data_IF_996360602986
#
_entry.id   IF_996360602986
#
_cell.length_a   1.000
_cell.length_b   1.000
_cell.length_c   1.000
_cell.angle_alpha   90.00
_cell.angle_beta   90.00
_cell.angle_gamma   90.00
#
_symmetry.space_group_name_H-M   'P 1'
#
loop_
_entity.id
_entity.type
_entity.pdbx_description
1 polymer ?
#
# COMPACT_ATOMS: atom_id res chain seq x y z
N UNK A 1 9.97 -15.37 -10.07
CA UNK A 1 9.94 -16.94 -11.16
C UNK A 1 8.52 -17.28 -12.20
N UNK A 2 7.57 -16.63 -11.34
CA UNK A 2 6.16 -16.70 -12.42
C UNK A 2 6.19 -15.89 -13.19
N UNK A 3 6.45 -14.53 -13.61
CA UNK A 3 6.70 -13.32 -14.51
C UNK A 3 7.49 -14.15 -15.74
N UNK A 4 8.86 -14.61 -15.76
CA UNK A 4 9.60 -15.43 -16.57
C UNK A 4 8.73 -16.47 -17.56
N UNK A 5 8.02 -17.11 -16.24
CA UNK A 5 7.52 -18.55 -16.82
C UNK A 5 6.13 -17.86 -17.91
N UNK A 6 5.12 -16.87 -17.21
CA UNK A 6 4.29 -16.33 -17.93
C UNK A 6 4.88 -15.84 -19.47
N UNK A 7 5.33 -15.19 -19.12
CA UNK A 7 6.44 -14.52 -20.13
C UNK A 7 6.35 -15.89 -21.43
N UNK A 8 7.23 -16.73 -20.82
CA UNK A 8 7.38 -17.59 -22.43
C UNK A 8 6.54 -18.04 -22.61
N UNK A 9 5.40 -18.53 -21.88
CA UNK A 9 4.09 -19.29 -22.75
C UNK A 9 3.39 -18.02 -23.91
N UNK A 10 3.59 -16.64 -23.43
CA UNK A 10 3.27 -15.86 -24.32
C UNK A 10 4.21 -15.64 -25.42
N UNK A 11 5.11 -15.67 -25.46
CA UNK A 11 6.63 -15.97 -26.38
C UNK A 11 5.99 -17.33 -27.40
N UNK A 12 5.20 -18.36 -26.60
CA UNK A 12 4.74 -19.36 -27.52
C UNK A 12 3.60 -19.69 -28.19
N UNK A 13 2.40 -19.01 -27.17
CA UNK A 13 1.52 -19.46 -27.31
C UNK A 13 0.61 -17.87 -27.99
N UNK A 14 1.36 -17.28 -28.18
CA UNK A 14 0.90 -15.94 -28.01
C UNK A 14 -0.15 -15.27 -27.06
N UNK A 15 -0.83 -13.79 -27.67
CA UNK A 15 -1.21 -13.05 -26.30
C UNK A 15 -2.41 -13.20 -25.62
N UNK A 16 -2.79 -14.47 -25.65
CA UNK A 16 -4.16 -15.35 -24.69
C UNK A 16 -3.72 -16.78 -24.43
N UNK A 17 -3.36 -16.61 -23.01
CA UNK A 17 -2.59 -18.33 -22.41
C UNK A 17 -3.74 -18.14 -21.58
N UNK A 18 -3.91 -19.52 -21.17
CA UNK A 18 -4.47 -19.92 -20.32
C UNK A 18 -3.88 -20.80 -18.90
N UNK A 19 -3.60 -19.82 -17.92
CA UNK A 19 -2.61 -20.32 -16.90
C UNK A 19 -3.43 -21.47 -15.49
N UNK A 20 -4.10 -21.33 -15.25
CA UNK A 20 -5.68 -22.57 -14.73
C UNK A 20 -6.89 -22.61 -15.46
N UNK A 21 -7.27 -23.84 -14.57
CA UNK A 21 -8.45 -23.88 -15.31
C UNK A 21 -9.60 -23.20 -15.49
N UNK A 22 -9.80 -22.35 -14.27
CA UNK A 22 -10.88 -20.68 -14.70
C UNK A 22 -9.88 -19.60 -15.44
N UNK A 23 -8.40 -19.63 -15.42
CA UNK A 23 -7.97 -18.21 -15.37
C UNK A 23 -7.20 -18.15 -16.55
N UNK A 24 -7.28 -17.20 -17.10
CA UNK A 24 -6.33 -16.34 -18.47
C UNK A 24 -5.41 -15.26 -18.11
N UNK A 25 -4.31 -15.53 -18.50
CA UNK A 25 -3.51 -14.25 -19.00
C UNK A 25 -3.59 -13.84 -19.94
N UNK A 26 -3.71 -12.51 -20.55
CA UNK A 26 -3.63 -11.36 -21.87
C UNK A 26 -2.75 -10.28 -21.65
N UNK A 27 -1.73 -10.60 -22.37
CA UNK A 27 -0.35 -9.52 -22.57
C UNK A 27 -0.95 -8.50 -23.52
N UNK A 28 -2.09 -8.69 -23.94
CA UNK A 28 -2.59 -7.83 -24.95
C UNK A 28 -3.14 -6.41 -24.37
N UNK A 29 -2.29 -5.08 -24.85
CA UNK A 29 -2.95 -4.32 -24.12
C UNK A 29 -4.39 -3.50 -24.49
N UNK A 30 -5.13 -3.97 -25.47
CA UNK A 30 -6.11 -3.81 -26.18
C UNK A 30 -7.27 -4.51 -25.37
N UNK A 31 -7.15 -5.52 -24.32
CA UNK A 31 -7.73 -6.10 -23.21
C UNK A 31 -8.30 -5.01 -22.07
N UNK A 32 -7.60 -3.91 -21.87
CA UNK A 32 -7.40 -3.05 -20.62
C UNK A 32 -8.99 -2.61 -20.38
N UNK A 33 -9.60 -1.82 -22.02
CA UNK A 33 -10.78 -0.86 -21.73
C UNK A 33 -11.69 -2.46 -21.54
N UNK A 34 -12.04 -3.35 -22.84
CA UNK A 34 -12.83 -4.53 -22.34
C UNK A 34 -12.88 -4.77 -21.03
N UNK A 35 -12.32 -5.20 -19.94
CA UNK A 35 -11.67 -5.84 -19.01
C UNK A 35 -11.95 -5.15 -17.88
N UNK A 36 -11.41 -3.43 -17.44
CA UNK A 36 -11.31 -2.53 -16.75
C UNK A 36 -12.55 -1.30 -16.63
N UNK A 37 -13.09 -1.13 -17.87
CA UNK A 37 -14.07 -0.12 -18.39
C UNK A 37 -15.12 -0.10 -19.08
N UNK A 38 -15.34 -0.82 -20.03
CA UNK A 38 -16.25 -1.25 -20.74
C UNK A 38 -17.92 -1.95 -19.57
N UNK A 39 -18.82 -1.67 -19.34
CA UNK A 39 -19.64 -1.85 -18.64
C UNK A 39 -19.44 -1.96 -17.62
N UNK A 40 -18.53 -1.03 -16.86
CA UNK A 40 -18.35 -0.69 -15.55
C UNK A 40 -17.32 -1.56 -15.31
N UNK A 41 -16.82 -2.68 -15.82
CA UNK A 41 -15.32 -3.51 -15.84
C UNK A 41 -15.79 -4.81 -15.26
N UNK A 42 -14.66 -5.57 -15.24
CA UNK A 42 -14.82 -7.09 -14.97
C UNK A 42 -15.28 -6.86 -13.29
N UNK A 43 -15.44 -8.09 -11.98
CA UNK A 43 -16.07 -8.00 -11.02
C UNK A 43 -14.72 -8.71 -10.49
N UNK A 44 -13.80 -7.64 -9.76
CA UNK A 44 -12.51 -8.79 -9.18
C UNK A 44 -13.28 -10.03 -8.41
N UNK A 45 -12.13 -11.47 -8.79
CA UNK A 45 -12.07 -12.38 -8.08
C UNK A 45 -12.80 -12.44 -6.47
N UNK A 46 -13.22 -13.60 -5.79
CA UNK A 46 -13.35 -13.58 -4.86
C UNK A 46 -11.73 -13.54 -3.87
N UNK A 47 -10.84 -14.23 -4.35
CA UNK A 47 -9.48 -13.97 -3.84
C UNK A 47 -9.01 -12.46 -3.44
N UNK A 48 -9.32 -12.15 -3.80
CA UNK A 48 -9.79 -10.24 -3.54
C UNK A 48 -9.66 -10.35 -2.10
N UNK A 49 -10.71 -10.91 -1.26
CA UNK A 49 -10.81 -11.00 0.06
C UNK A 49 -9.84 -11.47 0.81
N UNK A 50 -8.92 -11.82 0.54
CA UNK A 50 -7.30 -12.19 0.78
C UNK A 50 -6.86 -10.65 1.80
N UNK A 51 -7.39 -9.34 0.88
CA UNK A 51 -6.72 -8.10 1.32
C UNK A 51 -8.00 -7.54 2.65
N UNK A 52 -8.63 -7.99 2.64
CA UNK A 52 -9.76 -7.61 3.73
C UNK A 52 -8.88 -7.54 5.24
N UNK A 53 -9.07 -6.44 6.24
CA UNK A 53 -8.22 -5.75 7.47
C UNK A 53 -9.64 -6.15 8.23
N UNK A 54 -9.41 -6.75 9.70
CA UNK A 54 -9.93 -7.62 10.57
C UNK A 54 -11.46 -7.64 10.01
N UNK A 55 -11.47 -8.06 8.88
CA UNK A 55 -12.91 -8.78 8.32
C UNK A 55 -13.72 -7.85 8.03
N UNK A 56 -13.14 -6.80 7.43
CA UNK A 56 -13.72 -5.78 6.54
C UNK A 56 -13.26 -5.32 4.93
N UNK A 57 -13.75 -5.38 3.93
CA UNK A 57 -13.47 -5.17 2.60
C UNK A 57 -12.88 -3.60 2.61
N UNK A 58 -12.16 -3.17 1.83
CA UNK A 58 -11.70 -1.91 1.40
C UNK A 58 -12.01 -1.61 -0.08
N UNK A 59 -11.86 -0.57 -0.02
CA UNK A 59 -12.12 0.17 -1.90
C UNK A 59 -10.89 -0.46 -2.47
N UNK A 60 -9.40 -1.20 -2.28
CA UNK A 60 -8.69 -2.19 -2.98
C UNK A 60 -9.56 -3.84 -2.70
N UNK A 61 -10.19 -4.57 -1.63
CA UNK A 61 -10.44 -5.83 -1.78
C UNK A 61 -12.29 -5.42 -2.48
N UNK A 62 -12.42 -4.68 -1.87
CA UNK A 62 -14.35 -4.88 -2.16
C UNK A 62 -14.86 -5.65 -3.70
N UNK A 63 -15.49 -6.40 -3.70
CA UNK A 63 -16.21 -7.23 -5.17
C UNK A 63 -17.38 -6.25 -5.57
N UNK A 64 -18.01 -5.57 -4.53
CA UNK A 64 -19.29 -5.08 -4.75
C UNK A 64 -19.36 -3.66 -5.54
N UNK A 65 -19.49 -3.21 -6.71
CA UNK A 65 -19.40 -1.70 -6.80
C UNK A 65 -20.37 -0.93 -6.32
N UNK A 66 -21.64 -1.35 -5.41
CA UNK A 66 -22.57 -0.39 -4.66
C UNK A 66 -21.74 -0.05 -3.62
N UNK A 67 -21.06 -1.04 -3.14
CA UNK A 67 -20.28 -0.79 -1.95
C UNK A 67 -18.93 0.30 -1.28
N UNK A 68 -18.58 0.24 -2.94
CA UNK A 68 -17.16 0.72 -3.45
C UNK A 68 -17.84 2.17 -4.11
N UNK A 69 -18.33 2.60 -4.43
CA UNK A 69 -18.94 3.63 -4.69
C UNK A 69 -19.05 5.02 -3.59
N UNK A 70 -19.72 4.58 -2.63
CA UNK A 70 -19.64 5.69 -1.53
C UNK A 70 -18.26 6.23 -1.09
N UNK A 71 -17.10 4.70 -0.97
CA UNK A 71 -16.00 4.92 -0.04
C UNK A 71 -15.52 6.06 -0.82
N UNK A 72 -15.61 5.67 -2.42
CA UNK A 72 -14.52 6.02 -3.70
C UNK A 72 -14.65 7.25 -3.49
N UNK A 73 -15.97 8.07 -3.34
CA UNK A 73 -16.37 9.19 -3.57
C UNK A 73 -15.98 10.15 -2.38
N UNK A 74 -15.78 9.76 -1.26
CA UNK A 74 -15.56 10.55 -0.03
C UNK A 74 -14.40 10.81 -0.22
N UNK A 75 -13.32 10.18 -0.16
CA UNK A 75 -12.19 10.27 -0.40
C UNK A 75 -11.54 10.67 -2.19
N UNK A 76 -11.58 10.35 -2.82
CA UNK A 76 -11.34 10.41 -4.47
C UNK A 76 -10.79 12.10 -4.53
N UNK A 77 -11.63 13.27 -3.97
CA UNK A 77 -11.84 14.66 -4.09
C UNK A 77 -9.93 14.86 -3.86
N UNK A 78 -9.36 13.82 -2.29
CA UNK A 78 -8.05 14.27 -1.73
C UNK A 78 -6.94 14.25 -2.95
N UNK A 79 -7.58 13.00 -3.77
CA UNK A 79 -6.18 12.68 -5.12
C UNK A 79 -6.60 14.00 -6.42
N UNK A 80 -7.71 15.01 -6.39
CA UNK A 80 -7.72 15.94 -7.64
C UNK A 80 -6.02 16.45 -7.26
N UNK A 81 -6.24 17.26 -8.71
CA UNK A 81 -4.44 17.69 -9.16
C UNK A 81 -4.26 19.26 -8.09
N UNK A 82 -5.36 19.81 -7.79
CA UNK A 82 -5.73 20.86 -7.26
C UNK A 82 -5.20 20.64 -5.76
N UNK A 83 -5.99 19.22 -4.98
CA UNK A 83 -5.76 19.19 -3.47
C UNK A 83 -4.41 18.44 -3.45
N UNK A 84 -3.66 18.19 -4.79
CA UNK A 84 -1.68 17.80 -4.53
C UNK A 84 -1.08 18.66 -4.68
N UNK A 85 -1.41 19.62 -5.15
CA UNK A 85 -0.79 21.04 -5.60
C UNK A 85 -0.80 21.57 -4.31
N UNK A 86 -2.24 21.65 -3.18
CA UNK A 86 -2.18 22.12 -1.97
C UNK A 86 -1.12 21.41 -1.27
N UNK A 87 -0.85 20.46 -0.89
CA UNK A 87 -0.57 19.33 -0.41
C UNK A 87 1.40 19.23 -0.46
N UNK A 88 1.43 20.10 -1.53
CA UNK A 88 2.85 20.41 -1.87
C UNK A 88 4.17 20.76 -0.44
N UNK A 89 3.23 21.65 -0.08
CA UNK A 89 4.28 22.38 1.16
C UNK A 89 4.89 21.00 1.95
N UNK A 90 3.80 19.99 2.48
CA UNK A 90 3.58 18.70 3.30
C UNK A 90 4.63 18.01 3.06
N UNK A 91 4.89 17.52 1.75
CA UNK A 91 5.11 16.98 1.04
C UNK A 91 6.78 17.22 0.96
N UNK A 92 7.14 18.33 0.58
CA UNK A 92 8.53 19.16 0.50
C UNK A 92 8.85 18.88 1.72
N UNK A 93 8.33 19.25 2.98
CA UNK A 93 8.90 18.93 4.01
C UNK A 93 9.74 18.17 4.34
N UNK A 94 8.70 16.85 4.19
CA UNK A 94 9.05 15.25 4.62
C UNK A 94 10.11 15.10 3.58
N UNK A 95 10.21 15.24 1.97
CA UNK A 95 11.60 15.50 1.40
C UNK A 95 12.78 16.01 1.55
N UNK A 96 12.66 16.77 2.58
CA UNK A 96 13.80 18.31 3.34
C UNK A 96 13.82 16.85 4.04
N UNK A 97 13.70 16.47 5.32
CA UNK A 97 14.04 15.16 6.34
C UNK A 97 14.52 14.08 5.71
N UNK A 98 13.75 13.41 4.91
CA UNK A 98 14.56 12.18 3.84
C UNK A 98 16.37 12.65 3.43
N UNK A 99 16.00 13.86 2.58
CA UNK A 99 17.40 14.84 1.91
C UNK A 99 18.53 14.78 3.46
N UNK A 100 17.80 15.28 4.61
CA UNK A 100 19.12 15.93 5.41
C UNK A 100 19.39 14.28 6.35
N UNK A 101 18.45 12.98 6.15
CA UNK A 101 18.63 11.92 6.82
C UNK A 101 19.70 10.94 5.89
N UNK A 102 19.55 11.45 4.40
CA UNK A 102 20.43 10.98 3.89
C UNK A 102 21.87 11.42 3.86
N UNK A 103 21.89 12.84 4.07
CA UNK A 103 23.28 13.49 4.38
C UNK A 103 24.21 12.74 5.66
N UNK A 104 22.95 12.92 6.73
CA UNK A 104 23.41 12.52 7.94
C UNK A 104 24.34 11.13 8.09
N UNK A 105 23.71 10.01 6.96
CA UNK A 105 24.31 8.81 7.12
C UNK A 105 25.38 8.97 5.56
N UNK A 106 25.40 9.52 5.15
CA UNK A 106 26.76 9.69 3.76
C UNK A 106 27.81 10.29 5.06
N UNK A 107 27.63 11.09 6.04
CA UNK A 107 28.34 11.68 6.89
C UNK A 107 29.13 10.57 7.53
N UNK A 108 28.17 9.79 8.43
CA UNK A 108 28.62 9.07 9.57
C UNK A 108 29.18 7.85 8.91
N UNK A 109 28.81 7.09 7.82
CA UNK A 109 29.67 6.21 7.23
C UNK A 109 30.21 6.28 5.78
N UNK A 110 31.16 7.10 5.22
CA UNK A 110 31.24 7.24 4.40
C UNK A 110 31.59 6.19 3.12
N UNK A 111 31.05 6.31 2.18
CA UNK A 111 31.63 5.17 1.36
C UNK A 111 31.07 3.75 1.29
N UNK A 112 29.65 3.76 2.80
CA UNK A 112 29.52 2.52 2.93
C UNK A 112 27.79 2.17 2.21
N UNK A 113 27.89 1.11 1.81
CA UNK A 113 26.30 0.93 0.77
C UNK A 113 25.23 1.67 1.65
N UNK A 114 24.03 1.97 1.22
CA UNK A 114 22.84 2.25 1.69
C UNK A 114 22.10 1.64 0.76
N UNK A 115 21.20 1.05 2.16
CA UNK A 115 19.46 0.31 1.51
C UNK A 115 18.60 1.16 1.71
N UNK A 116 18.44 1.67 0.07
CA UNK A 116 17.29 3.26 0.29
C UNK A 116 15.81 2.41 0.27
N UNK A 117 15.26 1.51 0.00
CA UNK A 117 14.70 0.73 0.17
C UNK A 117 13.82 1.02 1.36
N UNK A 118 14.39 0.16 2.53
CA UNK A 118 13.64 0.99 3.69
C UNK A 118 13.08 2.80 3.68
N UNK A 119 14.59 3.39 3.82
CA UNK A 119 14.27 4.87 3.51
C UNK A 119 13.24 5.21 2.57
N UNK A 120 12.80 4.60 1.28
CA UNK A 120 12.09 5.47 1.05
C UNK A 120 10.73 4.72 1.40
N UNK A 121 10.66 3.59 1.72
CA UNK A 121 9.52 3.36 2.83
C UNK A 121 8.93 4.03 3.91
N UNK A 122 9.79 4.83 4.68
CA UNK A 122 9.99 5.60 5.60
C UNK A 122 9.13 6.40 4.98
N UNK A 123 9.77 7.39 3.74
CA UNK A 123 9.41 8.28 3.39
C UNK A 123 7.91 8.46 3.01
N UNK A 124 7.76 7.58 2.51
CA UNK A 124 6.07 7.40 1.43
C UNK A 124 5.22 6.87 3.09
N UNK A 125 5.93 6.39 3.89
CA UNK A 125 4.63 6.48 4.99
C UNK A 125 4.38 7.66 5.29
N UNK A 126 5.48 8.62 6.02
CA UNK A 126 5.09 9.70 6.34
C UNK A 126 4.65 11.05 5.23
N UNK A 127 4.90 10.63 4.43
CA UNK A 127 3.60 11.61 2.88
C UNK A 127 2.52 10.95 2.83
N UNK A 128 2.34 9.62 2.75
CA UNK A 128 1.07 8.99 3.09
C UNK A 128 0.28 9.72 4.28
N UNK A 129 1.14 9.29 5.69
CA UNK A 129 0.50 9.85 6.58
C UNK A 129 -0.08 11.03 6.87
N UNK A 130 1.11 12.11 6.50
CA UNK A 130 0.88 13.41 6.73
C UNK A 130 -0.12 13.94 5.48
N UNK A 131 0.14 13.61 4.59
CA UNK A 131 -1.36 14.33 3.53
C UNK A 131 -2.24 13.67 4.11
N UNK A 132 -2.71 12.18 4.16
CA UNK A 132 -3.71 11.85 4.16
C UNK A 132 -4.50 11.83 5.03
N UNK A 133 -3.72 11.78 6.18
CA UNK A 133 -3.98 11.62 7.31
C UNK A 133 -4.26 12.68 8.50
N UNK A 134 -3.33 13.94 8.02
CA UNK A 134 -3.08 14.86 8.66
C UNK A 134 -1.96 14.95 9.42
N UNK A 135 -1.38 13.52 10.14
CA UNK A 135 -0.79 13.32 11.00
C UNK A 135 0.85 12.33 10.50
N UNK A 136 2.06 12.45 10.82
CA UNK A 136 3.06 11.68 10.34
C UNK A 136 3.12 10.91 11.57
N UNK A 137 3.31 9.40 10.68
CA UNK A 137 4.13 8.36 11.60
C UNK A 137 5.17 8.46 12.30
N UNK A 138 6.22 9.16 11.53
CA UNK A 138 7.76 10.05 11.72
C UNK A 138 8.39 8.39 11.48
N UNK A 139 8.27 8.24 10.54
CA UNK A 139 8.95 6.64 10.10
C UNK A 139 10.36 7.31 9.40
N UNK A 140 10.62 8.69 9.35
CA UNK A 140 12.24 9.08 8.80
C UNK A 140 12.72 9.28 10.38
N UNK A 141 12.03 9.15 11.46
CA UNK A 141 12.50 9.99 12.85
C UNK A 141 13.47 8.72 13.52
N UNK A 142 13.73 9.15 15.15
CA UNK A 142 14.84 8.43 15.68
C UNK A 142 13.49 7.22 16.53
N UNK A 143 11.98 7.29 16.18
CA UNK A 143 11.67 6.40 16.38
C UNK A 143 11.53 5.45 15.29
N UNK A 144 12.43 4.65 14.82
CA UNK A 144 12.09 3.80 13.47
C UNK A 144 10.69 2.67 13.49
N UNK A 145 9.92 3.40 13.87
CA UNK A 145 8.37 2.26 13.86
C UNK A 145 8.66 1.80 12.15
N UNK A 146 8.87 -0.25 12.43
CA UNK A 146 9.09 -0.66 11.35
C UNK A 146 7.84 -1.00 10.35
N UNK A 147 7.05 -0.38 9.70
CA UNK A 147 6.23 -0.18 8.77
C UNK A 147 7.04 -1.09 8.05
N UNK A 148 8.35 -0.99 7.60
CA UNK A 148 8.88 -2.13 6.72
C UNK A 148 7.92 -3.35 7.15
N UNK A 149 8.58 -4.46 8.29
CA UNK A 149 7.94 -6.04 8.93
C UNK A 149 6.18 -5.75 8.43
N UNK A 150 5.74 -4.40 8.72
CA UNK A 150 4.37 -4.74 8.69
C UNK A 150 4.45 -5.16 7.11
N UNK A 151 5.01 -3.97 6.42
CA UNK A 151 4.25 -4.75 4.61
C UNK A 151 4.54 -5.93 4.20
N UNK A 152 5.92 -6.18 4.48
CA UNK A 152 6.66 -7.60 4.51
C UNK A 152 5.69 -8.85 4.89
N UNK A 153 5.18 -8.44 5.86
CA UNK A 153 4.09 -9.78 6.33
C UNK A 153 3.03 -9.34 5.41
N UNK A 154 2.78 -8.37 5.14
CA UNK A 154 1.43 -8.41 3.86
C UNK A 154 1.72 -9.25 2.90
N UNK A 155 2.95 -8.70 1.97
CA UNK A 155 3.79 -9.67 1.05
C UNK A 155 3.33 -11.22 1.32
N UNK A 156 4.40 -11.60 2.55
CA UNK A 156 3.97 -12.85 2.99
C UNK A 156 2.80 -13.62 2.51
N UNK A 157 1.41 -13.22 3.02
CA UNK A 157 0.31 -13.62 2.94
C UNK A 157 -0.08 -13.50 1.60
N UNK A 158 0.20 -12.58 0.37
CA UNK A 158 0.01 -12.64 -0.70
C UNK A 158 0.82 -13.56 -1.49
N UNK A 159 1.73 -14.42 -1.39
CA UNK A 159 1.94 -15.17 -1.85
C UNK A 159 1.50 -16.68 -2.06
N UNK A 160 0.25 -16.75 -0.93
CA UNK A 160 -0.90 -17.41 -0.88
C UNK A 160 -2.39 -17.28 -1.79
N UNK A 161 -1.85 -15.66 -2.69
CA UNK A 161 -2.93 -15.30 -3.15
C UNK A 161 -4.39 -16.16 -3.74
N UNK A 162 -4.05 -16.82 -4.28
CA UNK A 162 -4.24 -18.29 -5.13
C UNK A 162 -4.55 -18.86 -4.49
N UNK A 163 -4.98 -19.27 -3.64
CA UNK A 163 -5.49 -20.68 -2.65
C UNK A 163 -6.61 -20.17 -2.36
N UNK A 164 -7.69 -21.24 -2.40
CA UNK A 164 -9.01 -20.97 -2.04
C UNK A 164 -9.48 -20.58 -0.57
N UNK A 165 -10.29 -19.64 -0.14
CA UNK A 165 -10.20 -19.12 0.65
C UNK A 165 -10.20 -19.69 2.13
N UNK A 166 -11.14 -20.93 2.08
CA UNK A 166 -10.93 -21.86 3.74
C UNK A 166 -9.29 -22.30 3.50
N UNK A 167 -8.56 -22.59 2.59
CA UNK A 167 -7.04 -22.83 3.45
C UNK A 167 -6.24 -21.63 3.32
N UNK A 168 -6.50 -20.63 2.53
CA UNK A 168 -5.81 -19.47 2.61
C UNK A 168 -5.45 -19.10 4.29
N UNK A 169 -6.40 -18.97 5.26
CA UNK A 169 -5.95 -18.44 6.87
C UNK A 169 -5.31 -19.69 7.63
N UNK A 170 -5.67 -20.99 6.64
CA UNK A 170 -4.85 -21.87 7.42
C UNK A 170 -3.70 -22.14 7.16
N UNK A 171 -2.96 -21.42 6.02
CA UNK A 171 -1.60 -21.85 5.78
C UNK A 171 -0.76 -20.40 5.72
N UNK A 172 -1.78 -19.17 5.36
CA UNK A 172 -1.17 -18.08 6.90
C UNK A 172 -0.99 -18.22 7.93
N UNK A 173 -1.65 -18.80 8.45
CA UNK A 173 -1.43 -18.89 10.14
C UNK A 173 -0.38 -19.78 10.88
N UNK A 174 -0.36 -21.20 9.59
CA UNK A 174 0.82 -21.78 10.03
C UNK A 174 1.96 -21.53 9.43
N UNK A 175 2.28 -20.55 8.09
CA UNK A 175 3.72 -19.54 7.88
C UNK A 175 3.47 -18.73 9.00
N UNK A 176 3.03 -18.21 9.30
CA UNK A 176 3.00 -17.25 10.60
C UNK A 176 3.74 -17.84 11.81
N UNK A 177 3.79 -18.92 12.23
CA UNK A 177 4.23 -19.65 13.62
C UNK A 177 5.68 -19.87 13.32
N UNK A 178 6.15 -19.86 11.30
CA UNK A 178 6.91 -19.95 11.76
C UNK A 178 7.95 -19.27 11.06
N UNK A 179 7.22 -17.80 11.22
CA UNK A 179 8.20 -16.69 11.04
C UNK A 179 9.50 -16.05 11.99
N UNK A 180 10.22 -16.28 11.71
CA UNK A 180 11.63 -15.53 12.67
C UNK A 180 11.48 -14.45 12.89
N UNK A 181 10.71 -13.51 12.17
CA UNK A 181 10.49 -11.95 12.46
C UNK A 181 9.36 -11.68 13.12
N UNK A 182 8.31 -12.93 13.81
CA UNK A 182 7.22 -13.01 14.36
C UNK A 182 6.97 -11.70 15.31
N UNK A 183 7.93 -11.51 16.51
CA UNK A 183 8.04 -10.70 17.29
C UNK A 183 8.03 -9.30 16.62
N UNK A 184 8.82 -9.22 15.54
CA UNK A 184 8.73 -7.45 15.08
C UNK A 184 7.73 -7.32 14.79
N UNK A 185 7.21 -8.37 13.17
CA UNK A 185 5.63 -8.10 13.09
C UNK A 185 4.59 -7.76 13.97
N UNK A 186 4.43 -8.69 15.17
CA UNK A 186 3.81 -8.16 16.18
C UNK A 186 4.00 -6.85 16.65
N UNK A 187 4.84 -6.75 16.80
CA UNK A 187 5.30 -4.80 17.13
C UNK A 187 4.95 -4.14 16.43
N UNK A 188 5.19 -4.07 15.10
CA UNK A 188 5.19 -3.24 13.84
C UNK A 188 3.35 -3.04 13.79
N UNK A 189 3.02 -3.90 13.96
CA UNK A 189 0.96 -4.25 14.05
C UNK A 189 0.91 -3.32 14.92
N UNK A 190 1.14 -3.44 15.95
CA UNK A 190 0.80 -2.92 17.67
C UNK A 190 0.69 -1.19 17.41
N UNK A 191 2.10 -1.29 16.42
CA UNK A 191 2.27 0.24 16.27
C UNK A 191 1.49 1.15 15.51
N UNK A 192 1.50 0.40 14.22
CA UNK A 192 0.75 0.88 13.34
C UNK A 192 -0.89 1.04 13.82
N UNK A 193 -1.29 -0.23 14.25
CA UNK A 193 -2.62 -0.10 15.01
C UNK A 193 -3.11 0.64 15.98
N UNK A 194 -1.64 1.02 16.57
CA UNK A 194 -2.07 2.34 17.81
C UNK A 194 -2.20 3.79 17.27
N UNK A 195 -1.62 4.14 15.72
CA UNK A 195 -1.69 4.93 15.42
C UNK A 195 -2.68 5.18 14.57
N UNK A 196 -3.26 4.58 13.77
CA UNK A 196 -4.35 4.24 13.20
C UNK A 196 -5.73 4.48 14.17
N UNK A 197 -5.56 3.46 15.53
CA UNK A 197 -6.49 3.80 16.54
C UNK A 197 -6.74 5.58 16.92
N UNK A 198 -5.89 6.03 17.55
CA UNK A 198 -5.19 7.28 17.87
C UNK A 198 -6.12 8.39 16.74
N UNK A 199 -5.38 8.22 15.18
CA UNK A 199 -6.01 9.50 14.00
C UNK A 199 -7.71 9.02 13.98
N UNK A 200 -8.34 8.21 14.02
CA UNK A 200 -9.65 8.05 14.37
C UNK A 200 -10.25 8.39 15.73
N UNK A 201 -10.06 8.29 16.33
CA UNK A 201 -10.20 8.83 17.80
C UNK A 201 -10.17 10.37 17.57
N UNK A 202 -8.91 10.89 17.51
CA UNK A 202 -8.77 12.43 16.97
C UNK A 202 -9.76 12.89 16.02
N UNK A 203 -10.47 12.17 14.83
CA UNK A 203 -10.94 12.54 14.04
C UNK A 203 -12.57 12.58 14.54
N UNK A 204 -12.86 11.88 15.60
CA UNK A 204 -14.48 11.52 16.27
C UNK A 204 -14.66 12.91 17.11
N UNK A 205 -13.30 13.19 18.05
CA UNK A 205 -13.32 14.42 18.77
C UNK A 205 -13.03 15.64 18.01
N UNK A 206 -12.63 15.86 16.85
CA UNK A 206 -12.20 17.05 16.26
C UNK A 206 -13.15 16.94 14.87
N UNK A 207 -14.11 16.96 14.84
CA UNK A 207 -15.05 16.99 13.33
C UNK A 207 -14.64 17.56 12.10
N UNK A 208 -14.48 18.60 12.58
CA UNK A 208 -14.77 19.95 11.96
C UNK A 208 -13.01 20.17 11.38
N UNK A 209 -11.86 20.02 12.44
CA UNK A 209 -10.52 20.09 12.14
C UNK A 209 -10.34 19.20 11.08
N UNK A 210 -10.40 17.81 11.46
CA UNK A 210 -10.25 16.78 10.64
C UNK A 210 -11.51 16.66 9.71
N UNK A 211 -12.07 17.35 9.38
CA UNK A 211 -13.23 17.21 7.79
C UNK A 211 -12.70 16.99 6.77
N UNK A 212 -11.61 16.85 6.33
CA UNK A 212 -10.41 16.63 5.04
C UNK A 212 -9.69 15.55 5.02
N UNK A 213 -9.35 15.33 6.47
CA UNK A 213 -9.07 14.12 6.24
C UNK A 213 -9.39 12.71 5.91
N UNK A 214 -8.57 11.32 5.50
CA UNK A 214 -9.36 10.48 4.91
C UNK A 214 -10.22 10.03 5.31
N UNK A 215 -9.80 9.65 7.35
CA UNK A 215 -10.60 9.21 8.02
C UNK A 215 -11.81 10.16 8.17
N UNK A 216 -11.79 11.61 8.21
CA UNK A 216 -12.56 12.40 8.20
C UNK A 216 -13.95 12.04 7.44
N UNK A 217 -13.22 12.47 6.49
CA UNK A 217 -14.41 12.08 4.86
C UNK A 217 -15.14 10.90 4.92
N UNK A 218 -14.29 9.84 5.37
CA UNK A 218 -15.34 8.45 5.59
C UNK A 218 -16.20 8.44 6.79
N UNK A 219 -15.96 9.24 7.75
CA UNK A 219 -17.10 9.50 8.96
C UNK A 219 -17.65 10.25 8.43
N UNK A 220 -17.87 11.00 7.65
CA UNK A 220 -18.95 12.28 7.35
C UNK A 220 -19.34 11.17 6.01
N UNK A 221 -19.29 10.51 5.47
CA UNK A 221 -20.07 9.32 4.72
C UNK A 221 -20.69 8.29 5.78
N UNK A 222 -20.28 8.28 6.66
CA UNK A 222 -21.06 7.28 7.48
C UNK A 222 -20.77 6.24 7.32
N UNK A 223 -19.44 6.06 6.94
CA UNK A 223 -18.74 4.72 6.78
C UNK A 223 -18.42 4.33 8.52
N UNK A 224 -18.44 3.29 9.30
CA UNK A 224 -18.35 2.65 10.30
C UNK A 224 -17.05 2.94 11.00
N UNK A 225 -16.63 2.71 12.33
CA UNK A 225 -15.41 3.33 12.69
C UNK A 225 -14.12 1.97 12.27
N UNK A 226 -14.96 0.79 12.61
CA UNK A 226 -13.59 -0.42 12.27
C UNK A 226 -13.60 -0.92 11.04
N UNK A 227 -14.61 -0.40 9.81
CA UNK A 227 -14.43 -0.25 8.88
C UNK A 227 -13.42 0.86 8.02
N UNK A 228 -13.47 2.15 9.22
CA UNK A 228 -12.37 2.63 8.72
C UNK A 228 -11.02 2.57 8.66
N UNK A 229 -10.76 2.01 10.43
CA UNK A 229 -9.26 1.18 10.69
C UNK A 229 -8.70 0.31 9.35
N UNK A 230 -9.70 -0.26 8.76
CA UNK A 230 -9.20 -1.10 7.48
C UNK A 230 -8.97 -0.10 6.19
N UNK A 231 -9.41 0.39 5.81
CA UNK A 231 -9.33 1.74 4.88
C UNK A 231 -8.06 2.25 5.11
N UNK A 232 -7.20 2.70 6.37
CA UNK A 232 -6.13 3.61 6.34
C UNK A 232 -5.06 2.13 6.55
N UNK A 233 -6.24 0.63 6.92
CA UNK A 233 -4.68 0.11 7.03
C UNK A 233 -4.36 -0.37 5.45
N UNK A 234 -5.22 -0.11 4.59
CA UNK A 234 -4.95 -0.54 3.25
C UNK A 234 -3.91 0.46 2.00
N UNK A 235 -4.79 2.08 2.68
CA UNK A 235 -4.02 2.73 2.22
C UNK A 235 -3.13 3.20 2.56
N UNK A 236 -2.98 2.87 3.70
CA UNK A 236 -0.81 2.69 4.15
C UNK A 236 -0.11 2.36 3.86
N UNK A 237 -0.58 0.90 3.61
CA UNK A 237 0.22 -0.46 2.73
C UNK A 237 0.80 0.14 1.89
N UNK A 238 -0.32 0.36 0.91
CA UNK A 238 -0.50 1.06 -0.74
C UNK A 238 0.12 2.24 -1.20
N UNK A 239 0.08 3.23 -0.20
CA UNK A 239 1.19 4.48 -0.57
C UNK A 239 2.32 4.17 -0.07
N UNK A 240 2.79 3.02 0.98
CA UNK A 240 3.77 2.85 0.91
C UNK A 240 4.93 2.40 0.68
N UNK A 241 4.39 0.74 -0.27
CA UNK A 241 5.53 -0.29 -0.85
C UNK A 241 5.66 0.32 -2.36
N UNK A 242 4.37 0.68 -3.20
CA UNK A 242 4.46 0.94 -4.26
C UNK A 242 5.41 2.10 -4.89
N UNK A 243 5.12 3.01 -4.07
CA UNK A 243 6.75 4.18 -4.80
C UNK A 243 7.50 4.13 -3.97
N UNK A 244 7.90 3.85 -3.44
CA UNK A 244 9.20 2.88 -2.31
C UNK A 244 10.08 2.30 -3.54
N UNK A 245 9.53 1.48 -3.55
CA UNK A 245 10.12 0.19 -4.96
C UNK A 245 10.14 1.01 -6.19
N UNK A 246 9.62 2.29 -6.59
CA UNK A 246 9.45 2.75 -7.98
C UNK A 246 10.73 3.70 -7.56
N UNK A 247 10.61 4.41 -6.74
CA UNK A 247 12.05 5.19 -6.32
C UNK A 247 13.57 4.04 -5.99
N UNK A 248 13.26 3.25 -5.82
CA UNK A 248 14.58 2.41 -5.18
C UNK A 248 14.97 1.89 -6.21
N UNK A 249 14.00 1.82 -7.37
CA UNK A 249 14.62 0.78 -8.61
C UNK A 249 15.06 1.91 -9.51
N UNK A 250 14.50 3.29 -9.69
CA UNK A 250 14.82 4.59 -10.58
C UNK A 250 16.22 4.65 -9.84
N UNK A 251 16.43 4.73 -8.82
CA UNK A 251 18.16 5.01 -8.08
C UNK A 251 18.65 3.87 -8.35
N UNK A 252 18.52 2.88 -8.14
CA UNK A 252 19.65 1.46 -8.74
C UNK A 252 19.59 1.99 -10.29
N UNK A 253 18.65 1.88 -10.80
CA UNK A 253 18.82 2.23 -12.42
C UNK A 253 19.59 3.27 -12.66
N UNK A 254 19.80 4.60 -12.11
CA UNK A 254 20.32 5.47 -12.56
C UNK A 254 22.25 5.83 -11.55
N UNK A 255 22.16 4.56 -10.34
CA UNK A 255 23.28 4.29 -10.10
C UNK A 255 24.63 2.87 -10.85
N UNK A 256 23.33 2.34 -12.08
CA UNK A 256 23.95 1.38 -13.04
C UNK A 256 24.25 1.99 -14.33
N UNK A 257 23.43 2.80 -14.31
CA UNK A 257 23.41 3.90 -15.75
C UNK A 257 24.07 5.39 -15.84
N UNK A 258 25.30 5.38 -14.97
CA UNK A 258 25.67 6.82 -15.06
C UNK A 258 25.90 7.51 -16.15
N UNK A 259 25.23 9.13 -16.47
CA UNK A 259 25.43 9.62 -17.37
C UNK A 259 26.97 9.65 -17.88
N UNK A 260 27.63 9.20 -19.28
CA UNK A 260 28.99 9.34 -19.56
C UNK A 260 29.28 11.09 -19.35
#
# INVERSE_FOLDING_TARGET
>A
MECRSIAALHEKYGPVVRIAPSEIDISDGAAINPLYVKNGGFQKSSTYQHFDFDGYPTIFSTRNPAQRAPRVKAVAPMFATREIVKGRPVVQDIIGGMVFELQRRSAEAPGRPLDVLNLFRALFTDITTSYLFGESLNGLGKQRLTVTTFVNNLFAGVRFFYLPSWLYDHVVRLASIFDKERMRVATSRVIVDNFITRIITKSLAEKETEAQTYQGRLLRAGIPQEEIKSQLLDVLFAGTEAPAMALAKLCWHLAILPAK
#
